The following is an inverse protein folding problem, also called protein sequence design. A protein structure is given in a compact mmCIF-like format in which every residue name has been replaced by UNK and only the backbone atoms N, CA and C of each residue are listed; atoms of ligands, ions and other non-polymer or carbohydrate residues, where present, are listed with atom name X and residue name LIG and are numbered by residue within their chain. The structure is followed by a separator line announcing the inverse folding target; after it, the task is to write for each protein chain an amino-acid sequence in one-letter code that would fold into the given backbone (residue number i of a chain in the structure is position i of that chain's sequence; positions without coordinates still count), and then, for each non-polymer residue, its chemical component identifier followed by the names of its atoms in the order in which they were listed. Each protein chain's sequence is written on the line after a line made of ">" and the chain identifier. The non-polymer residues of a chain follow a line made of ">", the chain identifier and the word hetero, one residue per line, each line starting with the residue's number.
data_IF_461140418800
#
_entry.id   IF_461140418800
#
_cell.length_a   1.000
_cell.length_b   1.000
_cell.length_c   1.000
_cell.angle_alpha   90.00
_cell.angle_beta   90.00
_cell.angle_gamma   90.00
#
_symmetry.space_group_name_H-M   'P 1'
#
loop_
_entity.id
_entity.type
_entity.pdbx_description
1 polymer ?
#
# COMPACT_ATOMS: atom_id res chain seq x y z
N UNK A 1 -3.47 -3.75 28.73
CA UNK A 1 -2.77 -3.45 27.30
C UNK A 1 -1.44 -4.19 27.01
N UNK A 2 -1.67 -5.16 26.30
CA UNK A 2 -0.23 -5.87 26.15
C UNK A 2 0.36 -5.08 25.38
N UNK A 3 1.51 -4.21 26.07
CA UNK A 3 2.76 -3.31 25.40
C UNK A 3 3.61 -3.84 24.45
N UNK A 4 3.13 -4.90 23.44
CA UNK A 4 3.92 -5.34 22.42
C UNK A 4 3.71 -4.63 21.40
N UNK A 5 5.28 -4.20 21.24
CA UNK A 5 5.24 -3.18 20.21
C UNK A 5 4.77 -3.70 18.70
N UNK A 6 3.95 -2.73 17.96
CA UNK A 6 3.56 -2.83 16.71
C UNK A 6 5.05 -3.40 15.65
N UNK A 7 4.56 -4.62 14.74
CA UNK A 7 5.48 -4.99 13.66
C UNK A 7 5.29 -5.50 12.64
N UNK A 8 6.18 -4.07 12.24
CA UNK A 8 5.97 -4.13 10.75
C UNK A 8 7.19 -4.85 9.97
N UNK A 9 6.46 -5.31 8.39
CA UNK A 9 6.99 -6.30 7.84
C UNK A 9 7.99 -5.62 6.69
N UNK A 10 9.20 -6.17 6.63
CA UNK A 10 9.87 -5.37 5.42
C UNK A 10 9.75 -6.46 4.17
N UNK A 11 9.74 -6.41 3.18
CA UNK A 11 10.19 -7.39 2.51
C UNK A 11 10.74 -6.91 1.09
N UNK A 12 11.85 -7.42 0.92
CA UNK A 12 12.37 -6.75 -0.78
C UNK A 12 12.89 -8.09 -1.59
N UNK A 13 13.56 -7.28 -2.62
CA UNK A 13 14.15 -8.43 -3.41
C UNK A 13 15.33 -7.34 -4.35
N UNK A 14 16.46 -7.72 -4.75
CA UNK A 14 17.22 -7.28 -5.64
C UNK A 14 17.62 -5.64 -4.74
N UNK A 15 17.49 -5.62 -3.42
CA UNK A 15 17.88 -4.36 -2.81
C UNK A 15 19.11 -4.54 -1.73
N UNK A 16 20.02 -3.58 -2.35
CA UNK A 16 21.13 -3.76 -1.41
C UNK A 16 21.00 -4.10 0.10
N UNK A 17 21.52 -4.58 1.03
CA UNK A 17 21.76 -4.33 2.85
C UNK A 17 21.76 -2.95 3.03
N UNK A 18 22.22 -2.43 2.58
CA UNK A 18 22.92 -0.86 2.78
C UNK A 18 21.54 -0.32 2.62
N UNK A 19 20.82 -0.04 2.04
CA UNK A 19 19.64 0.47 1.43
C UNK A 19 18.77 0.16 2.47
N UNK A 20 18.11 -1.40 2.99
CA UNK A 20 17.83 -1.89 3.37
C UNK A 20 17.63 -1.60 5.02
N UNK A 21 19.24 -1.31 5.60
CA UNK A 21 19.57 -1.34 6.86
C UNK A 21 19.24 0.56 7.38
N UNK A 22 19.39 1.39 6.59
CA UNK A 22 18.92 2.89 6.42
C UNK A 22 17.44 3.03 6.72
N UNK A 23 16.32 2.47 5.63
CA UNK A 23 15.02 2.31 5.96
C UNK A 23 14.46 1.77 7.36
N UNK A 24 14.94 0.34 7.55
CA UNK A 24 15.27 -0.31 8.72
C UNK A 24 15.03 0.57 10.58
N UNK A 25 16.53 1.44 10.43
CA UNK A 25 17.02 2.19 11.44
C UNK A 25 15.45 3.83 11.73
N UNK A 26 14.83 3.79 10.18
CA UNK A 26 13.90 4.95 10.25
C UNK A 26 12.23 3.85 10.97
N UNK A 27 12.24 2.85 10.78
CA UNK A 27 10.75 1.47 11.13
C UNK A 27 11.50 1.46 12.52
N UNK A 28 12.34 1.15 12.83
CA UNK A 28 12.68 0.09 14.12
C UNK A 28 12.56 1.08 15.52
N UNK A 29 12.68 2.59 15.24
CA UNK A 29 12.10 3.73 15.91
C UNK A 29 11.20 3.66 16.42
N UNK A 30 9.94 3.00 16.31
CA UNK A 30 8.37 2.95 16.07
C UNK A 30 7.77 1.69 16.52
N UNK A 31 8.39 0.59 15.00
CA UNK A 31 8.04 -0.82 15.02
C UNK A 31 9.31 -1.92 15.39
N UNK A 32 8.84 -3.11 15.77
CA UNK A 32 9.19 -3.97 16.06
C UNK A 32 9.41 -4.11 14.23
N UNK A 33 10.51 -4.37 13.33
CA UNK A 33 11.46 -4.41 11.99
C UNK A 33 10.85 -5.76 11.89
N UNK A 34 10.28 -6.70 11.12
CA UNK A 34 10.85 -8.04 10.39
C UNK A 34 11.23 -7.92 9.24
N UNK A 35 12.32 -8.69 8.60
CA UNK A 35 13.21 -8.14 7.48
C UNK A 35 13.23 -9.76 6.67
N UNK A 36 12.52 -9.66 5.39
CA UNK A 36 12.29 -10.79 4.26
C UNK A 36 12.76 -10.45 3.48
N UNK A 37 14.12 -10.99 3.09
CA UNK A 37 14.51 -11.31 1.94
C UNK A 37 13.69 -12.01 0.91
N UNK A 38 12.77 -12.26 -0.37
CA UNK A 38 12.22 -12.96 -1.26
C UNK A 38 12.58 -12.59 -2.66
N UNK A 39 12.56 -14.34 -3.21
CA UNK A 39 11.91 -14.32 -4.80
C UNK A 39 11.14 -13.39 -5.34
N UNK A 40 12.07 -13.10 -6.57
CA UNK A 40 10.71 -11.88 -7.71
C UNK A 40 9.50 -12.79 -7.31
N UNK A 41 9.34 -13.70 -7.98
CA UNK A 41 8.46 -14.68 -7.99
C UNK A 41 6.95 -14.89 -6.85
N UNK A 42 7.40 -14.51 -5.56
CA UNK A 42 6.86 -14.76 -4.35
C UNK A 42 6.35 -13.39 -4.36
N UNK A 43 6.89 -12.50 -4.05
CA UNK A 43 6.40 -10.69 -4.44
C UNK A 43 5.12 -10.42 -5.32
N UNK A 44 5.56 -11.12 -6.78
CA UNK A 44 4.43 -11.07 -7.68
C UNK A 44 3.32 -11.98 -7.27
N UNK A 45 3.37 -13.00 -7.10
CA UNK A 45 2.60 -13.93 -6.38
C UNK A 45 1.18 -13.41 -5.34
N UNK A 46 1.84 -12.64 -4.18
CA UNK A 46 1.37 -11.77 -3.25
C UNK A 46 0.56 -10.57 -3.78
N UNK A 47 0.35 -10.31 -5.20
CA UNK A 47 -0.32 -9.40 -5.18
C UNK A 47 -1.75 -9.70 -6.10
N UNK A 48 -2.59 -9.61 -5.68
CA UNK A 48 -4.04 -10.21 -6.21
C UNK A 48 -4.40 -9.10 -7.57
N UNK A 49 -3.93 -10.05 -9.08
CA UNK A 49 -4.26 -9.03 -10.19
C UNK A 49 -3.08 -8.36 -10.52
N UNK A 50 -2.31 -8.55 -11.89
CA UNK A 50 -1.32 -7.82 -12.09
C UNK A 50 -2.26 -6.26 -12.69
N UNK A 51 -1.78 -4.98 -12.42
CA UNK A 51 -2.76 -4.32 -13.02
C UNK A 51 -2.93 -4.49 -14.32
N UNK A 52 -4.60 -5.47 -14.81
CA UNK A 52 -4.68 -5.17 -16.42
C UNK A 52 -4.21 -3.89 -17.47
N UNK A 53 -3.29 -4.28 -17.97
CA UNK A 53 -2.36 -3.69 -19.25
C UNK A 53 -0.75 -3.70 -19.71
N UNK A 54 -0.30 -4.47 -18.26
CA UNK A 54 1.03 -4.38 -18.81
C UNK A 54 0.92 -5.89 -19.40
N UNK A 55 1.05 -5.58 -20.33
CA UNK A 55 1.48 -6.91 -21.48
C UNK A 55 3.02 -7.07 -21.71
N UNK A 56 3.52 -7.83 -21.36
CA UNK A 56 4.97 -8.18 -21.72
C UNK A 56 6.18 -7.36 -21.84
N UNK A 57 6.22 -6.25 -21.00
CA UNK A 57 7.25 -5.36 -20.57
C UNK A 57 7.72 -5.72 -19.31
N UNK A 58 6.85 -6.86 -18.72
CA UNK A 58 7.68 -7.48 -17.34
C UNK A 58 9.06 -7.15 -17.29
N UNK A 59 10.35 -7.03 -18.24
CA UNK A 59 11.32 -7.62 -18.24
C UNK A 59 12.08 -6.51 -18.00
N UNK A 60 11.99 -5.39 -17.04
CA UNK A 60 12.99 -4.62 -16.52
C UNK A 60 13.02 -4.32 -15.18
N UNK A 61 11.63 -4.84 -14.24
CA UNK A 61 11.93 -4.88 -13.22
C UNK A 61 12.86 -5.57 -12.27
N UNK A 62 13.97 -5.09 -11.94
CA UNK A 62 15.30 -5.64 -11.28
C UNK A 62 15.14 -5.38 -9.63
N UNK A 63 14.60 -5.41 -9.27
CA UNK A 63 14.01 -4.86 -7.36
C UNK A 63 12.47 -4.55 -7.01
N UNK A 64 12.23 -5.23 -6.16
CA UNK A 64 10.87 -4.81 -5.12
C UNK A 64 11.55 -4.36 -4.01
N UNK A 65 10.25 -3.87 -3.16
CA UNK A 65 10.35 -3.54 -2.18
C UNK A 65 8.99 -3.49 -1.36
N UNK A 66 8.42 -4.53 -0.67
CA UNK A 66 7.19 -4.48 0.34
C UNK A 66 7.51 -3.48 1.80
N UNK A 67 6.13 -2.67 1.64
CA UNK A 67 6.58 -1.71 3.43
C UNK A 67 4.83 -2.25 4.17
N UNK A 68 5.28 -3.77 4.51
CA UNK A 68 3.90 -3.33 5.85
C UNK A 68 3.47 -2.72 7.07
N UNK A 69 3.06 -1.73 7.11
CA UNK A 69 2.78 -0.77 8.24
C UNK A 69 1.20 -1.10 8.96
N UNK A 70 1.43 -1.82 10.11
CA UNK A 70 0.51 -2.26 10.68
C UNK A 70 -0.78 -1.56 11.41
N UNK A 71 -1.03 -0.39 11.02
CA UNK A 71 -1.38 0.77 11.48
C UNK A 71 -2.13 1.25 10.36
N UNK A 72 -3.77 1.87 10.47
CA UNK A 72 -4.73 2.37 9.47
C UNK A 72 -3.99 3.68 9.29
N UNK A 73 -4.19 3.87 7.44
CA UNK A 73 -3.89 4.74 6.92
C UNK A 73 -4.88 6.29 7.14
N UNK A 74 -4.10 6.89 8.11
CA UNK A 74 -5.07 8.02 8.80
C UNK A 74 -3.99 9.57 8.81
N UNK A 75 -4.66 10.20 9.57
CA UNK A 75 -4.02 11.98 9.99
C UNK A 75 -2.71 11.47 11.02
N UNK A 76 -3.55 10.18 12.30
CA UNK A 76 -3.14 10.26 12.92
C UNK A 76 -2.05 9.13 13.19
N UNK A 77 -1.57 8.70 12.21
CA UNK A 77 -0.86 7.73 11.68
C UNK A 77 0.56 8.70 11.15
N UNK A 78 0.41 9.63 10.19
CA UNK A 78 1.48 10.53 10.13
C UNK A 78 1.93 11.42 11.53
N UNK A 79 0.96 12.39 12.23
CA UNK A 79 1.29 12.40 13.44
C UNK A 79 2.33 11.86 13.87
N UNK A 80 1.61 10.68 14.80
CA UNK A 80 2.46 9.87 15.96
C UNK A 80 3.79 9.41 15.14
N UNK A 81 3.96 8.67 13.67
CA UNK A 81 5.08 8.42 12.92
C UNK A 81 5.40 9.87 12.79
N UNK A 82 5.61 10.77 12.90
CA UNK A 82 6.36 12.51 12.47
C UNK A 82 6.73 11.99 11.13
N UNK A 83 5.81 13.66 10.61
CA UNK A 83 5.76 14.12 9.16
C UNK A 83 7.58 14.29 8.73
N UNK A 84 8.54 14.36 9.63
CA UNK A 84 9.68 14.82 9.48
C UNK A 84 10.33 12.99 9.27
N UNK A 85 10.06 12.11 10.04
CA UNK A 85 10.73 10.90 9.49
C UNK A 85 9.81 10.10 8.07
N UNK A 86 8.84 10.63 8.15
CA UNK A 86 8.10 10.04 6.90
C UNK A 86 8.73 10.76 5.63
N UNK A 87 8.93 11.79 5.55
CA UNK A 87 10.02 12.91 4.55
C UNK A 87 11.32 11.93 4.44
N UNK A 88 12.33 11.42 5.23
CA UNK A 88 13.46 10.80 4.79
C UNK A 88 13.14 9.28 4.47
N UNK A 89 11.78 8.61 5.01
CA UNK A 89 11.40 6.99 4.11
C UNK A 89 11.00 7.39 2.59
N UNK A 90 10.06 8.76 2.61
CA UNK A 90 9.90 8.55 1.00
C UNK A 90 11.39 9.26 0.34
N UNK A 91 12.35 9.86 0.51
CA UNK A 91 13.65 10.28 0.29
C UNK A 91 14.41 9.30 0.18
N UNK A 92 14.62 7.97 0.59
CA UNK A 92 15.43 6.48 0.82
C UNK A 92 14.66 5.79 -0.04
N UNK A 93 13.19 5.65 -0.51
CA UNK A 93 12.49 4.91 -1.82
C UNK A 93 13.41 5.74 -2.66
N UNK A 94 12.61 7.15 -3.14
CA UNK A 94 13.18 8.25 -4.04
C UNK A 94 14.73 7.63 -4.62
N UNK A 95 15.84 7.77 -3.76
CA UNK A 95 17.36 6.99 -3.72
C UNK A 95 16.94 6.31 -4.49
N UNK A 96 16.57 5.41 -3.67
CA UNK A 96 16.56 3.27 -4.55
C UNK A 96 16.30 3.69 -5.94
N UNK A 97 15.00 4.13 -6.36
CA UNK A 97 14.90 4.59 -7.28
C UNK A 97 15.98 5.48 -8.41
N UNK A 98 16.54 6.45 -8.20
CA UNK A 98 16.91 7.72 -8.56
C UNK A 98 18.61 6.32 -8.72
N UNK A 99 18.77 5.66 -8.33
CA UNK A 99 20.04 4.43 -7.99
C UNK A 99 20.06 3.47 -9.23
N UNK A 100 18.67 2.61 -9.93
CA UNK A 100 18.56 2.49 -10.69
C UNK A 100 18.27 2.70 -12.13
N UNK A 101 18.37 4.46 -12.16
CA UNK A 101 18.10 4.67 -13.64
C UNK A 101 16.64 4.75 -14.10
N UNK A 102 16.97 5.56 -15.70
CA UNK A 102 15.10 5.30 -16.09
C UNK A 102 15.13 4.00 -16.63
N UNK A 103 15.78 3.15 -16.76
CA UNK A 103 15.44 2.22 -17.58
C UNK A 103 15.07 0.72 -16.78
N UNK A 104 15.15 0.33 -15.81
CA UNK A 104 15.05 -0.13 -14.62
C UNK A 104 14.15 0.08 -13.58
N UNK A 105 13.04 -0.60 -12.91
CA UNK A 105 11.56 -0.59 -12.71
C UNK A 105 12.26 -0.99 -11.07
N UNK A 106 11.71 0.05 -10.22
CA UNK A 106 11.44 -1.08 -8.61
C UNK A 106 10.08 -0.81 -8.23
N UNK A 107 9.87 -1.85 -8.15
CA UNK A 107 8.34 -1.72 -7.18
C UNK A 107 8.51 -1.41 -6.24
N UNK A 108 7.55 -0.29 -5.48
CA UNK A 108 7.45 -0.35 -4.43
C UNK A 108 5.86 -0.31 -4.16
N UNK A 109 5.28 -1.21 -2.69
CA UNK A 109 4.47 -1.49 -2.65
C UNK A 109 4.77 -0.71 -0.70
N UNK A 110 3.66 0.04 -0.61
CA UNK A 110 3.47 0.66 0.98
C UNK A 110 1.90 0.11 0.97
N UNK A 111 1.90 -0.78 2.73
CA UNK A 111 0.50 -0.95 2.94
C UNK A 111 0.52 -0.68 4.38
N UNK A 112 -0.98 0.05 4.65
CA UNK A 112 -1.25 0.12 5.40
C UNK A 112 -2.52 -0.49 5.89
N UNK A 113 -2.13 -1.34 7.16
CA UNK A 113 -3.28 -2.47 7.47
C UNK A 113 -4.24 -2.26 8.58
N UNK A 114 -5.38 -2.20 8.67
CA UNK A 114 -5.61 -1.37 10.15
C UNK A 114 -6.59 -2.94 10.72
N UNK A 115 -6.17 -2.64 11.96
CA UNK A 115 -5.78 -4.25 12.63
C UNK A 115 -6.94 -4.82 13.25
N UNK A 116 -8.28 -3.80 13.03
CA UNK A 116 -9.42 -3.76 13.60
C UNK A 116 -9.88 -5.49 12.43
N UNK A 117 -9.25 -6.04 11.42
CA UNK A 117 -9.84 -6.97 10.47
C UNK A 117 -9.20 -8.19 10.99
N UNK A 118 -8.40 -8.26 11.80
CA UNK A 118 -7.95 -9.51 12.68
C UNK A 118 -8.74 -9.84 13.72
N UNK A 119 -8.90 -8.87 14.39
CA UNK A 119 -9.97 -9.14 15.85
C UNK A 119 -11.12 -9.25 15.99
N UNK A 120 -11.82 -9.82 15.10
CA UNK A 120 -13.00 -10.42 14.70
C UNK A 120 -13.45 -11.65 15.21
N UNK A 121 -12.83 -12.40 15.94
CA UNK A 121 -13.11 -13.84 16.37
C UNK A 121 -13.39 -14.19 17.82
N UNK A 122 -13.69 -12.99 18.56
CA UNK A 122 -14.11 -13.41 19.91
C UNK A 122 -15.66 -13.27 20.63
N UNK A 123 -16.60 -12.60 19.47
CA UNK A 123 -17.80 -12.36 20.13
C UNK A 123 -19.11 -13.71 20.59
N UNK A 124 -18.55 -14.64 20.22
CA UNK A 124 -19.39 -15.92 20.45
C UNK A 124 -20.45 -16.28 19.16
N UNK A 125 -20.44 -15.16 18.17
CA UNK A 125 -21.63 -15.07 17.10
C UNK A 125 -20.09 -15.59 15.66
N UNK A 126 -20.79 -16.48 14.71
CA UNK A 126 -19.85 -17.08 13.85
C UNK A 126 -19.09 -16.44 13.16
N UNK A 127 -18.62 -17.19 12.10
CA UNK A 127 -17.36 -16.40 11.69
C UNK A 127 -18.44 -15.64 10.41
N UNK A 128 -17.43 -14.20 9.75
CA UNK A 128 -17.79 -13.42 9.05
C UNK A 128 -17.64 -13.45 8.13
N UNK A 129 -18.65 -14.11 6.71
CA UNK A 129 -18.44 -14.88 5.61
C UNK A 129 -19.24 -14.00 4.52
N UNK A 130 -19.44 -12.34 4.78
CA UNK A 130 -20.53 -11.40 4.12
C UNK A 130 -19.81 -10.35 3.80
N UNK A 131 -19.60 -9.34 3.10
CA UNK A 131 -19.08 -8.06 3.02
C UNK A 131 -20.10 -7.17 2.99
N UNK A 132 -21.22 -7.49 3.38
CA UNK A 132 -22.07 -6.52 4.53
C UNK A 132 -22.49 -6.29 5.59
N UNK A 133 -21.59 -7.78 6.53
CA UNK A 133 -22.01 -7.85 7.69
C UNK A 133 -21.61 -6.28 8.83
N UNK A 134 -22.10 -5.72 9.48
CA UNK A 134 -21.84 -4.60 10.23
C UNK A 134 -20.77 -4.47 10.90
N UNK A 135 -20.61 -5.84 11.76
CA UNK A 135 -19.10 -5.80 12.20
C UNK A 135 -17.67 -5.94 11.59
N UNK A 136 -18.16 -5.74 10.22
CA UNK A 136 -16.57 -5.63 9.80
C UNK A 136 -16.43 -3.98 9.73
N UNK A 137 -14.81 -3.61 10.29
CA UNK A 137 -14.60 -2.53 10.23
C UNK A 137 -14.65 -1.37 9.47
N UNK A 138 -14.25 0.06 9.08
CA UNK A 138 -15.44 0.76 8.63
C UNK A 138 -13.91 1.46 7.55
N UNK A 139 -13.00 1.04 7.96
CA UNK A 139 -11.98 1.23 7.30
C UNK A 139 -10.99 -0.12 6.94
N UNK A 140 -10.61 0.33 5.59
CA UNK A 140 -9.72 -0.76 4.32
C UNK A 140 -8.18 -0.67 5.08
N UNK A 141 -7.46 -1.83 4.44
CA UNK A 141 -6.26 -1.95 4.78
C UNK A 141 -5.87 -1.27 3.58
N UNK A 142 -5.30 -0.24 3.22
CA UNK A 142 -4.74 0.77 1.86
C UNK A 142 -3.14 0.21 1.26
N UNK A 143 -3.74 0.28 0.34
CA UNK A 143 -2.52 -0.47 -0.41
C UNK A 143 -2.08 0.72 -1.63
N UNK A 144 -0.63 1.24 -1.44
CA UNK A 144 0.05 1.77 -2.96
C UNK A 144 1.14 0.83 -3.30
N UNK A 145 0.82 0.82 -4.89
CA UNK A 145 1.40 0.54 -5.88
C UNK A 145 2.16 1.58 -7.20
N UNK A 146 3.73 1.17 -7.23
CA UNK A 146 4.49 2.22 -7.93
C UNK A 146 5.66 1.13 -8.52
N UNK A 147 5.49 1.29 -9.88
CA UNK A 147 6.98 0.98 -10.52
C UNK A 147 7.60 1.10 -12.11
N UNK A 148 7.18 2.72 -11.74
CA UNK A 148 7.43 3.42 -13.12
C UNK A 148 9.04 3.39 -12.85
N UNK A 149 9.43 3.71 -14.33
CA UNK A 149 10.92 3.58 -14.70
C UNK A 149 11.50 5.00 -14.71
N UNK A 150 10.39 5.85 -14.95
CA UNK A 150 10.34 7.54 -14.65
C UNK A 150 10.86 7.55 -13.53
N UNK A 151 12.18 8.65 -13.12
CA UNK A 151 11.97 8.84 -12.35
C UNK A 151 11.29 10.20 -11.33
N UNK A 152 11.62 10.61 -12.32
CA UNK A 152 10.44 12.48 -11.47
C UNK A 152 8.91 11.79 -12.24
N UNK A 153 7.88 11.09 -12.48
CA UNK A 153 6.62 10.30 -12.61
C UNK A 153 6.83 9.64 -10.79
N UNK A 154 7.64 8.45 -11.16
CA UNK A 154 8.00 7.59 -9.30
C UNK A 154 7.79 8.91 -8.51
N UNK A 155 8.97 9.81 -8.02
CA UNK A 155 8.80 10.81 -7.27
C UNK A 155 7.64 11.70 -7.35
N UNK A 156 7.00 11.89 -8.15
CA UNK A 156 5.30 12.49 -7.64
C UNK A 156 4.58 11.54 -7.04
N UNK A 157 4.45 10.23 -7.58
CA UNK A 157 4.17 9.60 -6.99
C UNK A 157 3.77 9.25 -5.67
N UNK A 158 5.71 9.59 -4.97
CA UNK A 158 5.59 8.89 -3.84
C UNK A 158 5.56 10.16 -2.81
N UNK A 159 5.58 11.35 -3.33
CA UNK A 159 4.97 12.59 -2.78
C UNK A 159 3.78 12.88 -2.88
N UNK A 160 3.04 12.25 -3.23
CA UNK A 160 1.85 12.65 -3.27
C UNK A 160 0.79 11.36 -2.58
N UNK A 161 1.67 10.73 -1.79
CA UNK A 161 1.06 9.29 -0.68
C UNK A 161 0.47 9.53 0.31
N UNK A 162 0.56 10.59 1.17
CA UNK A 162 0.11 11.48 2.38
C UNK A 162 -0.90 12.23 2.04
N UNK A 163 -1.04 13.08 0.54
CA UNK A 163 -2.59 13.86 0.42
C UNK A 163 -3.29 13.05 0.09
N UNK A 164 -3.41 11.27 0.00
CA UNK A 164 -4.56 10.87 -0.32
C UNK A 164 -5.25 10.15 1.08
N UNK A 165 -4.61 10.83 2.22
CA UNK A 165 -5.29 10.82 3.40
C UNK A 165 -6.11 11.20 3.52
N UNK A 166 -6.56 12.43 3.03
CA UNK A 166 -8.14 13.39 2.65
C UNK A 166 -8.36 12.92 1.38
N UNK A 167 -8.23 12.39 0.72
CA UNK A 167 -9.02 12.16 -0.54
C UNK A 167 -10.04 10.42 -0.28
N UNK A 168 -9.21 9.89 0.57
CA UNK A 168 -10.05 8.07 1.06
C UNK A 168 -11.18 7.94 1.72
N UNK A 169 -11.99 9.28 2.63
CA UNK A 169 -13.10 9.13 3.06
C UNK A 169 -13.76 9.44 1.59
N UNK A 170 -13.51 10.40 0.67
CA UNK A 170 -14.54 10.37 -0.32
C UNK A 170 -14.11 9.89 -1.34
N UNK A 171 -13.52 8.86 -1.67
CA UNK A 171 -13.61 7.76 -2.32
C UNK A 171 -14.54 6.43 -2.18
N UNK A 172 -14.12 6.24 -0.62
CA UNK A 172 -15.27 5.51 0.29
C UNK A 172 -16.43 5.81 0.28
N UNK A 173 -16.44 6.84 -0.04
CA UNK A 173 -18.31 7.67 0.26
C UNK A 173 -18.74 7.58 -0.92
N UNK A 174 -18.02 7.40 -2.36
CA UNK A 174 -18.51 7.94 -3.78
C UNK A 174 -19.51 6.85 -4.21
N UNK A 175 -20.84 7.09 -4.94
CA UNK A 175 -21.56 6.24 -5.35
C UNK A 175 -21.34 4.65 -5.69
N UNK A 176 -20.49 5.39 -6.76
CA UNK A 176 -19.86 4.13 -7.44
C UNK A 176 -19.17 2.85 -6.72
N UNK A 177 -18.30 3.29 -5.69
CA UNK A 177 -18.29 2.56 -4.44
C UNK A 177 -19.02 2.01 -3.60
N UNK A 178 -20.12 2.65 -3.33
CA UNK A 178 -20.89 2.46 -2.14
C UNK A 178 -21.99 1.44 -3.01
N UNK A 179 -22.08 1.01 -4.25
CA UNK A 179 -23.06 0.47 -5.28
C UNK A 179 -22.06 -1.13 -5.05
N UNK A 180 -20.95 -0.72 -5.10
CA UNK A 180 -19.94 -1.85 -5.18
C UNK A 180 -19.91 -2.97 -3.74
N UNK A 181 -19.37 -1.65 -3.11
CA UNK A 181 -19.52 -2.92 -1.28
C UNK A 181 -19.44 -1.14 -0.80
N UNK A 182 -20.40 -1.70 0.50
CA UNK A 182 -20.08 -1.06 1.81
C UNK A 182 -18.84 -0.92 2.71
N UNK A 183 -18.24 -1.98 2.85
CA UNK A 183 -17.25 -1.92 3.75
C UNK A 183 -15.87 -2.78 2.92
N UNK A 184 -15.23 -2.40 2.15
CA UNK A 184 -13.79 -2.98 1.52
C UNK A 184 -12.93 -3.46 2.52
N UNK A 185 -12.47 -4.63 2.30
CA UNK A 185 -11.27 -5.27 3.16
C UNK A 185 -10.23 -4.44 2.88
N UNK A 186 -9.80 -4.52 1.24
CA UNK A 186 -8.60 -3.82 0.70
C UNK A 186 -8.77 -2.57 -0.11
N UNK A 187 -8.24 -1.28 -0.31
CA UNK A 187 -8.25 -0.46 -1.06
C UNK A 187 -6.88 -0.60 -1.45
N UNK A 188 -6.49 -0.30 -2.98
CA UNK A 188 -5.52 -0.33 -3.37
C UNK A 188 -5.52 0.89 -4.67
N UNK A 189 -4.55 1.79 -4.65
CA UNK A 189 -4.45 2.63 -5.60
C UNK A 189 -3.13 2.34 -6.56
N UNK A 190 -3.59 3.36 -7.52
CA UNK A 190 -2.58 3.03 -8.77
C UNK A 190 -2.15 4.74 -9.29
N UNK A 191 -1.15 5.01 -9.49
CA UNK A 191 -0.61 6.14 -9.98
C UNK A 191 -0.69 6.21 -11.46
N UNK A 192 -1.95 7.22 -11.74
CA UNK A 192 -1.64 7.26 -13.27
C UNK A 192 -1.23 8.49 -14.05
N UNK A 193 -0.41 8.13 -14.44
CA UNK A 193 0.84 9.03 -15.40
C UNK A 193 0.25 10.16 -15.66
N UNK A 194 -0.67 10.38 -17.01
CA UNK A 194 -1.06 11.35 -17.34
C UNK A 194 -1.60 12.68 -16.63
N UNK A 195 -2.47 12.29 -15.65
CA UNK A 195 -2.74 12.78 -14.93
C UNK A 195 -2.06 13.83 -13.52
N UNK A 196 -1.07 12.41 -13.24
CA UNK A 196 0.13 12.64 -11.95
C UNK A 196 -1.19 12.59 -11.09
N UNK A 197 -1.98 11.57 -10.95
CA UNK A 197 -3.13 11.59 -10.12
C UNK A 197 -2.89 10.06 -9.35
N UNK A 198 -3.21 9.68 -7.82
CA UNK A 198 -3.43 8.41 -7.41
C UNK A 198 -4.82 7.84 -7.55
N UNK A 199 -5.36 7.15 -8.18
CA UNK A 199 -6.92 6.63 -8.08
C UNK A 199 -6.99 5.33 -7.69
N UNK A 200 -8.26 4.87 -7.17
CA UNK A 200 -8.24 3.34 -6.37
C UNK A 200 -8.60 2.82 -8.06
N UNK A 201 -7.51 1.93 -7.67
CA UNK A 201 -7.47 0.94 -9.11
C UNK A 201 -8.28 -0.83 -8.71
N UNK A 202 -8.27 -1.04 -7.64
CA UNK A 202 -8.41 -1.86 -7.37
C UNK A 202 -9.17 -2.23 -5.96
N UNK A 203 -10.46 -2.99 -5.89
CA UNK A 203 -11.36 -2.92 -4.29
C UNK A 203 -11.01 -4.54 -4.12
N UNK A 204 -11.09 -4.95 -2.80
CA UNK A 204 -11.12 -5.95 -2.38
C UNK A 204 -12.15 -6.44 -0.95
N UNK A 205 -13.17 -7.38 -1.25
CA UNK A 205 -14.19 -7.83 -0.13
C UNK A 205 -14.15 -9.02 0.47
N UNK A 206 -14.62 -9.36 1.20
CA UNK A 206 -14.67 -10.80 1.61
C UNK A 206 -15.38 -11.96 0.65
N UNK A 207 -16.44 -11.34 0.12
CA UNK A 207 -16.54 -12.17 -1.16
C UNK A 207 -16.39 -12.18 -2.55
N UNK A 208 -14.65 -10.84 -2.77
CA UNK A 208 -14.70 -10.93 -4.19
C UNK A 208 -14.16 -9.98 -4.10
N UNK A 209 -13.26 -8.95 -5.22
CA UNK A 209 -12.58 -8.19 -5.92
C UNK A 209 -13.01 -7.52 -6.95
N UNK A 210 -12.57 -6.39 -7.39
CA UNK A 210 -13.78 -4.96 -8.80
C UNK A 210 -12.00 -4.37 -8.75
N UNK A 211 -12.10 -4.11 -10.02
CA UNK A 211 -11.00 -3.02 -11.08
C UNK A 211 -11.98 -1.74 -10.79
N UNK A 212 -11.52 -0.60 -10.85
CA UNK A 212 -12.46 0.93 -11.22
C UNK A 212 -11.00 1.46 -12.65
N UNK A 213 -11.42 2.07 -13.24
CA UNK A 213 -10.98 3.00 -14.10
C UNK A 213 -10.54 4.06 -13.47
N UNK A 214 -9.38 5.22 -13.86
CA UNK A 214 -9.01 6.59 -13.35
C UNK A 214 -10.37 7.77 -13.17
N UNK A 215 -11.23 7.30 -13.96
CA UNK A 215 -12.48 8.66 -14.00
C UNK A 215 -13.80 7.79 -13.26
N UNK A 216 -13.56 6.43 -13.15
CA UNK A 216 -14.69 6.01 -12.24
C UNK A 216 -15.24 6.44 -10.62
N UNK A 217 -14.40 7.16 -9.71
CA UNK A 217 -14.42 7.61 -8.60
C UNK A 217 -14.44 9.20 -8.75
N UNK A 218 -14.31 9.80 -10.05
CA UNK A 218 -13.95 11.19 -10.18
C UNK A 218 -15.31 11.74 -9.92
N UNK A 219 -15.66 12.88 -9.01
CA UNK A 219 -16.23 13.36 -8.23
C UNK A 219 -16.51 15.36 -9.36
#
# INVERSE_FOLDING_TARGET
>A
MDDKPLQTNLRYYGISPWEIEVLYGLLSDKFTVVQEETGYGEIIHDMPAAPQGQGEDDQNLVSALIITIPVQFSEEFFQWFGFKRWEKVKSIIKEMKRRRGNRKAILVVIIFENEEWYNKTSDGEGPIIYSNDERLPDYPHVKFAIDSSENHIFNSAIEKIDVMVELLPYHLNHSKMKEFCKKPMEVRYEYDIHSSKWYVGYVLTLTGGGTFNIDDLHG
#
